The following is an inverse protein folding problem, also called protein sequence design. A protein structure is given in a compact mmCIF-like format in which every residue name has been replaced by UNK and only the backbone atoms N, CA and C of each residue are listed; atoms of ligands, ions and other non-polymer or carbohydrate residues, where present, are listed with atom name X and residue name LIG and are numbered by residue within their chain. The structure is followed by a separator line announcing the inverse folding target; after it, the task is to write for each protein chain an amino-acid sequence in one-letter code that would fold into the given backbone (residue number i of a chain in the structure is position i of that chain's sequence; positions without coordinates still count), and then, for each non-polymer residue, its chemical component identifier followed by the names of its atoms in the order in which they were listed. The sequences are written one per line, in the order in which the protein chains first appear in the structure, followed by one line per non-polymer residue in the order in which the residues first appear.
data_IF_305136071553
#
_entry.id   IF_305136071553
#
_cell.length_a   1.000
_cell.length_b   1.000
_cell.length_c   1.000
_cell.angle_alpha   90.00
_cell.angle_beta   90.00
_cell.angle_gamma   90.00
#
_symmetry.space_group_name_H-M   'P 1'
#
loop_
_entity.id
_entity.type
_entity.pdbx_description
1 polymer ?
#
# COMPACT_ATOMS: atom_id res chain seq x y z
N UNK A 1 -70.43 16.98 50.39
CA UNK A 1 -69.60 17.73 49.09
C UNK A 1 -70.11 18.97 49.45
N UNK A 2 -69.54 19.72 49.11
CA UNK A 2 -67.62 19.65 48.07
C UNK A 2 -66.72 19.82 49.21
N UNK A 3 -65.82 19.14 48.60
CA UNK A 3 -64.01 20.04 49.21
C UNK A 3 -63.80 20.60 48.43
N UNK A 4 -63.20 21.65 49.10
CA UNK A 4 -62.50 22.84 48.54
C UNK A 4 -61.00 22.49 48.21
N UNK A 5 -60.74 21.87 47.26
CA UNK A 5 -59.31 21.51 46.74
C UNK A 5 -58.72 22.86 46.20
N UNK A 6 -58.17 23.74 47.08
CA UNK A 6 -57.57 25.03 46.21
C UNK A 6 -56.30 24.39 46.10
N UNK A 7 -55.82 24.46 44.87
CA UNK A 7 -54.94 23.87 43.78
C UNK A 7 -53.75 24.86 43.73
N UNK A 8 -52.81 25.16 44.76
CA UNK A 8 -51.75 26.12 44.69
C UNK A 8 -51.19 25.98 43.37
N UNK A 9 -50.67 27.13 42.61
CA UNK A 9 -49.72 26.19 41.58
C UNK A 9 -48.11 25.49 42.12
N UNK A 10 -48.31 24.37 41.96
CA UNK A 10 -46.98 23.70 42.07
C UNK A 10 -45.75 24.33 41.21
N UNK A 11 -44.83 25.33 42.61
CA UNK A 11 -43.79 26.08 41.98
C UNK A 11 -43.05 24.89 41.50
N UNK A 12 -42.25 24.93 40.35
CA UNK A 12 -41.17 24.43 39.47
C UNK A 12 -40.16 24.03 41.00
N UNK A 13 -39.58 22.61 40.40
CA UNK A 13 -38.33 22.27 41.72
C UNK A 13 -37.45 23.38 41.61
N UNK A 14 -37.36 24.25 42.92
CA UNK A 14 -35.94 24.83 42.82
C UNK A 14 -34.64 23.91 42.95
N UNK A 15 -34.31 24.26 41.60
CA UNK A 15 -32.78 23.13 41.59
C UNK A 15 -31.99 23.79 42.74
N UNK A 16 -31.76 23.24 43.85
CA UNK A 16 -30.39 23.87 44.53
C UNK A 16 -29.46 24.43 44.22
N UNK A 17 -29.22 26.01 44.70
CA UNK A 17 -28.26 26.86 44.04
C UNK A 17 -26.79 26.52 44.44
N UNK A 18 -26.36 25.31 45.26
CA UNK A 18 -25.48 24.83 45.28
C UNK A 18 -24.89 23.73 44.10
N UNK A 19 -26.25 23.10 43.34
CA UNK A 19 -25.58 22.62 42.19
C UNK A 19 -25.52 23.64 40.96
N UNK A 20 -26.06 24.87 41.03
CA UNK A 20 -25.90 25.53 40.04
C UNK A 20 -24.58 26.61 40.17
N UNK A 21 -24.01 26.63 41.30
CA UNK A 21 -22.68 27.34 41.93
C UNK A 21 -21.71 26.07 41.90
N UNK A 22 -21.76 25.00 41.46
CA UNK A 22 -20.79 23.58 41.77
C UNK A 22 -20.14 24.15 40.08
N UNK A 23 -18.87 24.27 39.97
CA UNK A 23 -18.03 24.60 38.56
C UNK A 23 -17.81 22.95 37.81
N UNK A 24 -18.06 22.16 38.46
CA UNK A 24 -18.56 20.59 38.28
C UNK A 24 -19.88 20.35 37.79
N UNK A 25 -20.72 20.88 38.50
CA UNK A 25 -22.49 20.64 37.99
C UNK A 25 -22.55 21.70 36.70
N UNK A 26 -21.85 22.91 36.41
CA UNK A 26 -22.08 23.58 35.40
C UNK A 26 -20.88 22.74 34.17
N UNK A 27 -19.99 22.44 34.91
CA UNK A 27 -19.46 21.67 33.41
C UNK A 27 -20.26 20.40 33.43
N UNK A 28 -21.00 19.48 33.77
CA UNK A 28 -21.82 18.47 33.34
C UNK A 28 -23.23 19.24 32.87
N UNK A 29 -23.67 20.11 33.25
CA UNK A 29 -24.49 20.64 32.29
C UNK A 29 -24.07 21.31 30.65
N UNK A 30 -23.16 22.53 30.70
CA UNK A 30 -22.74 22.54 29.27
C UNK A 30 -22.48 20.87 28.82
N UNK A 31 -21.71 19.87 29.14
CA UNK A 31 -21.95 18.73 28.52
C UNK A 31 -22.75 18.13 28.30
N UNK A 32 -23.78 18.46 28.92
CA UNK A 32 -25.38 18.04 28.63
C UNK A 32 -26.37 18.49 27.62
N UNK A 33 -25.84 19.96 26.99
CA UNK A 33 -26.13 21.02 26.63
C UNK A 33 -25.55 20.62 25.14
N UNK A 34 -24.14 20.02 25.20
CA UNK A 34 -23.59 19.79 23.64
C UNK A 34 -24.94 18.67 23.13
N UNK A 35 -25.47 20.15 22.00
CA UNK A 35 -26.18 18.70 21.39
C UNK A 35 -25.67 17.55 20.87
N UNK A 36 -26.36 16.42 20.21
CA UNK A 36 -25.97 15.23 19.96
C UNK A 36 -25.49 15.85 18.48
N UNK A 37 -24.45 15.72 17.53
CA UNK A 37 -23.91 16.63 16.58
C UNK A 37 -24.18 15.14 15.32
N UNK A 38 -25.47 13.95 15.92
CA UNK A 38 -25.99 13.33 14.57
C UNK A 38 -26.64 13.82 13.45
N UNK A 39 -26.11 14.13 12.84
CA UNK A 39 -27.07 14.27 11.40
C UNK A 39 -28.05 13.23 11.19
N UNK A 40 -29.45 13.16 10.49
CA UNK A 40 -30.47 12.53 9.91
C UNK A 40 -29.49 11.44 9.03
N UNK A 41 -28.10 12.23 8.15
CA UNK A 41 -27.42 11.18 7.42
C UNK A 41 -26.01 10.20 8.23
N UNK A 42 -26.18 10.11 9.78
CA UNK A 42 -25.19 9.64 10.36
C UNK A 42 -25.48 7.95 10.40
N UNK A 43 -24.63 7.40 9.92
CA UNK A 43 -24.95 6.11 10.10
C UNK A 43 -25.09 5.05 11.38
N UNK A 44 -25.15 6.04 12.85
CA UNK A 44 -25.21 5.61 13.96
C UNK A 44 -26.90 5.11 13.65
N UNK A 45 -26.82 3.41 15.10
CA UNK A 45 -28.84 3.67 15.15
C UNK A 45 -29.16 4.61 15.75
N UNK A 46 -30.51 5.07 16.36
CA UNK A 46 -30.49 5.69 17.41
C UNK A 46 -31.08 4.57 18.77
N UNK A 47 -30.69 5.05 19.68
CA UNK A 47 -30.96 4.36 20.75
C UNK A 47 -29.51 3.85 21.64
N UNK A 48 -29.65 2.91 22.74
CA UNK A 48 -28.84 2.86 23.83
C UNK A 48 -27.58 2.27 22.60
N UNK A 49 -27.90 1.29 21.76
CA UNK A 49 -26.78 0.95 20.56
C UNK A 49 -25.43 1.56 20.04
N UNK A 50 -26.01 3.12 20.13
CA UNK A 50 -25.21 4.04 19.17
C UNK A 50 -24.18 4.67 20.21
N UNK A 51 -24.43 4.36 21.46
CA UNK A 51 -23.07 4.51 22.55
C UNK A 51 -22.17 3.14 22.51
N UNK A 52 -22.24 2.35 22.45
CA UNK A 52 -21.41 1.47 21.73
C UNK A 52 -21.07 1.16 20.09
N UNK A 53 -21.57 1.25 19.45
CA UNK A 53 -21.42 1.81 17.61
C UNK A 53 -20.12 2.79 17.61
N UNK A 54 -20.50 4.30 18.37
CA UNK A 54 -20.02 5.00 18.48
C UNK A 54 -18.10 4.94 19.02
N UNK A 55 -18.42 4.25 20.11
CA UNK A 55 -17.11 3.72 20.60
C UNK A 55 -16.23 2.93 19.98
N UNK A 56 -16.88 1.62 18.92
CA UNK A 56 -16.47 1.53 17.81
C UNK A 56 -15.85 2.26 16.83
N UNK A 57 -16.21 2.70 16.05
CA UNK A 57 -16.35 3.52 15.25
C UNK A 57 -15.27 4.69 15.72
N UNK A 58 -15.50 5.05 16.58
CA UNK A 58 -14.02 6.46 17.04
C UNK A 58 -12.71 5.45 17.14
N UNK A 59 -12.47 4.26 17.84
CA UNK A 59 -11.61 3.58 17.92
C UNK A 59 -11.05 2.55 16.29
N UNK A 60 -11.98 2.79 15.46
CA UNK A 60 -11.20 2.29 14.21
C UNK A 60 -10.66 3.76 13.57
N UNK A 61 -11.21 4.90 13.60
CA UNK A 61 -11.03 6.38 13.26
C UNK A 61 -9.86 6.61 13.67
N UNK A 62 -9.35 6.48 15.16
CA UNK A 62 -8.31 6.87 15.83
C UNK A 62 -7.11 5.63 15.64
N UNK A 63 -7.52 4.31 15.14
CA UNK A 63 -6.33 3.22 14.71
C UNK A 63 -5.86 4.03 13.10
N UNK A 64 -7.41 4.04 12.42
CA UNK A 64 -6.66 4.77 11.37
C UNK A 64 -6.05 5.88 10.83
N UNK A 65 -6.48 7.06 12.12
CA UNK A 65 -5.33 8.40 12.21
C UNK A 65 -4.08 7.81 12.18
N UNK A 66 -3.68 6.85 13.56
CA UNK A 66 -2.14 6.49 14.17
C UNK A 66 -1.68 5.65 12.93
N UNK A 67 -2.16 4.73 12.18
CA UNK A 67 -2.01 4.31 11.05
C UNK A 67 -1.17 5.30 9.78
N UNK A 68 -1.93 6.59 9.93
CA UNK A 68 -1.59 7.53 8.81
C UNK A 68 -0.08 8.24 9.36
N UNK A 69 -0.08 8.67 10.85
CA UNK A 69 0.73 9.47 11.20
C UNK A 69 1.81 8.46 11.43
N UNK A 70 2.13 7.43 11.35
CA UNK A 70 2.91 6.48 11.46
C UNK A 70 3.73 6.52 10.26
N UNK A 71 2.91 6.25 9.34
CA UNK A 71 3.62 6.50 7.62
C UNK A 71 3.85 7.74 7.18
N UNK A 72 3.69 8.58 7.89
CA UNK A 72 4.15 9.72 7.58
C UNK A 72 5.57 10.35 8.21
N UNK A 73 5.61 9.81 9.65
CA UNK A 73 6.63 9.94 10.23
C UNK A 73 7.69 8.96 9.67
N UNK A 74 7.53 7.38 9.52
CA UNK A 74 8.36 6.88 8.53
C UNK A 74 9.03 7.03 6.93
N UNK A 75 7.79 7.57 6.47
CA UNK A 75 8.59 8.28 5.31
C UNK A 75 8.75 10.00 5.05
N UNK A 76 9.10 10.43 6.10
CA UNK A 76 9.36 11.60 6.62
C UNK A 76 11.25 11.38 6.80
N UNK A 77 10.75 10.12 7.73
CA UNK A 77 12.45 9.87 8.02
C UNK A 77 13.27 8.96 6.72
N UNK A 78 12.57 7.97 5.93
CA UNK A 78 13.30 7.55 4.61
C UNK A 78 13.36 8.64 3.98
N UNK A 79 12.99 9.60 3.63
CA UNK A 79 12.94 11.25 2.99
C UNK A 79 14.58 11.55 3.11
N UNK A 80 14.48 11.66 5.01
CA UNK A 80 15.87 12.06 5.33
C UNK A 80 16.73 11.59 5.21
N UNK A 81 16.70 10.35 4.78
CA UNK A 81 17.93 8.96 5.39
C UNK A 81 17.83 8.99 3.12
N UNK A 82 17.16 9.49 2.49
CA UNK A 82 18.19 9.34 0.85
C UNK A 82 18.06 10.62 0.79
N UNK A 83 17.93 11.73 1.44
CA UNK A 83 18.87 13.38 1.39
C UNK A 83 19.95 12.90 2.16
N UNK A 84 20.59 12.28 1.22
CA UNK A 84 22.26 12.52 1.18
C UNK A 84 22.43 14.60 0.99
N UNK A 85 23.30 15.08 2.18
CA UNK A 85 22.81 16.52 2.14
C UNK A 85 24.37 16.82 0.75
N UNK A 86 23.98 17.76 -0.35
CA UNK A 86 24.69 17.90 -1.06
C UNK A 86 26.27 18.28 -0.97
N UNK A 87 26.18 18.32 0.30
CA UNK A 87 27.77 19.20 0.95
C UNK A 87 28.68 17.54 1.55
N UNK A 88 27.65 16.78 1.38
CA UNK A 88 27.94 15.13 1.73
C UNK A 88 28.36 14.26 0.38
N UNK A 89 28.05 14.76 -0.86
CA UNK A 89 28.47 14.13 -2.20
C UNK A 89 30.05 15.07 -2.09
N UNK A 90 31.04 14.10 -1.84
CA UNK A 90 32.44 14.37 -1.81
C UNK A 90 32.51 13.79 -3.45
N UNK A 91 33.09 14.84 -4.43
CA UNK A 91 33.76 14.45 -6.00
C UNK A 91 34.65 13.19 -5.09
N UNK A 92 34.74 12.49 -6.19
CA UNK A 92 36.08 11.62 -6.49
C UNK A 92 36.88 12.37 -6.58
N UNK A 93 38.29 11.53 -6.15
CA UNK A 93 39.86 12.38 -6.64
C UNK A 93 39.55 12.49 -8.23
N UNK A 94 40.16 13.98 -8.43
CA UNK A 94 40.38 14.39 -9.52
C UNK A 94 40.84 13.67 -10.58
N UNK A 95 41.14 12.42 -10.57
CA UNK A 95 42.00 10.94 -11.07
C UNK A 95 41.06 9.67 -11.18
N UNK A 96 40.08 9.87 -10.68
CA UNK A 96 39.18 8.61 -10.30
C UNK A 96 38.33 8.34 -11.63
N UNK A 97 38.58 7.39 -12.87
CA UNK A 97 38.00 6.61 -13.35
C UNK A 97 37.34 5.87 -13.16
N UNK A 98 36.40 6.00 -13.43
CA UNK A 98 34.99 5.15 -12.93
C UNK A 98 35.25 3.69 -13.58
N UNK A 99 35.12 2.71 -13.01
CA UNK A 99 35.43 1.61 -13.53
C UNK A 99 33.78 0.89 -14.52
N UNK A 100 34.36 0.25 -15.51
CA UNK A 100 33.65 0.57 -16.49
C UNK A 100 32.70 -0.85 -16.35
N UNK A 101 31.48 -0.46 -15.30
CA UNK A 101 30.32 -1.54 -14.99
C UNK A 101 29.27 -1.57 -16.00
N UNK A 102 29.57 -2.82 -16.06
CA UNK A 102 28.70 -2.90 -17.54
C UNK A 102 29.49 -3.27 -18.93
N UNK A 103 30.85 -2.49 -18.79
CA UNK A 103 31.93 -2.81 -20.07
C UNK A 103 32.93 -3.57 -19.10
N UNK A 104 33.21 -4.77 -18.69
CA UNK A 104 34.23 -5.59 -17.98
C UNK A 104 35.52 -5.98 -19.29
N UNK A 105 36.46 -5.89 -18.90
CA UNK A 105 37.65 -6.74 -19.90
C UNK A 105 37.46 -8.49 -19.53
N UNK A 106 36.60 -9.27 -20.02
CA UNK A 106 36.60 -10.78 -19.66
C UNK A 106 38.07 -10.78 -20.27
N UNK A 107 39.00 -11.18 -19.57
CA UNK A 107 40.25 -11.58 -19.72
C UNK A 107 41.83 -11.47 -20.36
N UNK A 108 42.45 -11.08 -19.51
CA UNK A 108 44.01 -11.19 -19.44
C UNK A 108 43.84 -13.30 -19.55
N UNK A 109 44.47 -13.36 -21.15
CA UNK A 109 46.25 -13.00 -21.49
C UNK A 109 45.90 -13.84 -22.84
N UNK A 110 44.82 -14.04 -23.79
CA UNK A 110 45.37 -14.24 -25.25
C UNK A 110 44.84 -13.59 -26.48
N UNK A 111 43.24 -13.00 -26.76
CA UNK A 111 42.21 -12.91 -27.62
C UNK A 111 42.28 -11.21 -27.09
N UNK A 112 41.68 -10.29 -27.87
CA UNK A 112 41.22 -9.10 -28.08
C UNK A 112 39.95 -9.13 -27.62
N UNK A 113 38.70 -9.78 -28.30
CA UNK A 113 37.67 -9.62 -28.53
C UNK A 113 36.39 -10.06 -26.99
N UNK A 114 37.44 -10.73 -26.38
CA UNK A 114 36.76 -11.01 -24.87
C UNK A 114 36.86 -9.91 -23.75
N UNK A 115 37.37 -8.62 -24.35
CA UNK A 115 38.23 -7.52 -23.57
C UNK A 115 37.17 -6.50 -23.07
N UNK A 116 35.60 -6.75 -23.22
CA UNK A 116 35.21 -5.50 -22.58
C UNK A 116 34.05 -5.48 -22.86
N UNK A 117 33.12 -7.15 -22.87
CA UNK A 117 31.98 -7.47 -22.77
C UNK A 117 31.44 -7.65 -21.05
N UNK A 118 30.93 -6.55 -20.33
CA UNK A 118 29.97 -6.67 -19.65
C UNK A 118 29.31 -8.21 -19.00
N UNK A 119 29.32 -8.64 -17.73
CA UNK A 119 28.58 -9.46 -17.33
C UNK A 119 27.08 -9.65 -17.56
N UNK A 120 26.50 -8.20 -18.03
CA UNK A 120 25.38 -7.98 -18.52
C UNK A 120 24.94 -8.45 -20.17
N UNK A 121 25.91 -7.84 -21.10
CA UNK A 121 26.14 -8.48 -22.52
C UNK A 121 26.26 -10.23 -22.18
N UNK A 122 27.46 -10.70 -21.65
CA UNK A 122 27.39 -11.79 -21.94
C UNK A 122 26.03 -12.93 -21.42
N UNK A 123 25.27 -12.53 -20.22
CA UNK A 123 24.12 -13.30 -20.38
C UNK A 123 22.83 -13.04 -21.01
N UNK A 124 22.86 -11.68 -22.09
CA UNK A 124 21.79 -10.88 -22.82
C UNK A 124 22.64 -12.34 -24.37
N UNK A 125 23.78 -12.63 -24.29
CA UNK A 125 24.16 -12.93 -25.59
C UNK A 125 23.99 -14.46 -25.12
N UNK A 126 23.89 -15.07 -23.95
CA UNK A 126 23.56 -16.41 -23.61
C UNK A 126 22.49 -17.12 -24.07
N UNK A 127 21.51 -16.02 -23.40
CA UNK A 127 19.74 -16.19 -23.19
C UNK A 127 19.55 -15.98 -24.74
N UNK A 128 20.03 -15.10 -25.65
CA UNK A 128 19.81 -15.18 -27.10
C UNK A 128 20.05 -16.48 -28.29
N UNK A 129 21.26 -16.96 -27.25
CA UNK A 129 21.79 -18.09 -28.05
C UNK A 129 20.97 -19.23 -27.50
N UNK A 130 20.76 -19.20 -26.42
CA UNK A 130 19.44 -20.44 -25.59
C UNK A 130 17.91 -20.38 -26.64
N UNK A 131 17.57 -19.10 -26.85
CA UNK A 131 16.50 -18.85 -27.66
C UNK A 131 16.65 -19.05 -29.21
N UNK A 132 17.64 -19.19 -29.49
CA UNK A 132 18.00 -19.16 -31.19
C UNK A 132 17.67 -21.12 -31.10
N UNK A 133 18.61 -21.81 -30.48
CA UNK A 133 18.48 -23.33 -30.64
C UNK A 133 17.40 -23.58 -30.56
N UNK A 134 16.68 -23.25 -29.14
CA UNK A 134 15.29 -23.88 -29.07
C UNK A 134 14.26 -23.30 -30.07
N UNK A 135 14.13 -21.98 -30.50
CA UNK A 135 13.11 -22.10 -32.23
C UNK A 135 13.49 -22.48 -33.11
N UNK A 136 14.77 -22.76 -33.43
CA UNK A 136 15.38 -23.77 -34.18
C UNK A 136 15.55 -25.35 -34.36
N UNK A 137 15.14 -25.75 -32.87
CA UNK A 137 14.50 -27.23 -32.67
C UNK A 137 13.26 -27.06 -32.63
N UNK A 138 12.21 -26.35 -32.12
CA UNK A 138 11.24 -26.35 -32.82
C UNK A 138 10.72 -26.47 -34.60
N UNK A 139 11.68 -25.76 -35.45
CA UNK A 139 11.74 -25.26 -36.71
C UNK A 139 11.67 -27.03 -37.25
N UNK A 140 12.73 -27.50 -36.94
CA UNK A 140 13.28 -28.98 -37.10
C UNK A 140 12.27 -29.66 -36.81
N UNK A 141 11.51 -29.54 -35.19
CA UNK A 141 10.26 -30.73 -34.84
C UNK A 141 9.09 -30.59 -36.22
N UNK A 142 8.78 -29.60 -36.38
CA UNK A 142 7.56 -29.30 -37.39
C UNK A 142 7.70 -29.59 -39.03
N UNK A 143 9.19 -29.60 -39.19
CA UNK A 143 9.55 -30.15 -40.59
C UNK A 143 9.54 -31.90 -40.17
N UNK A 144 9.94 -32.68 -39.50
CA UNK A 144 10.15 -33.59 -39.13
C UNK A 144 8.66 -34.18 -39.20
N UNK A 145 7.71 -33.54 -38.42
CA UNK A 145 6.15 -34.02 -38.50
C UNK A 145 5.39 -33.98 -39.67
N UNK A 146 5.82 -32.91 -40.72
CA UNK A 146 5.22 -32.73 -42.05
C UNK A 146 5.68 -33.69 -42.79
N UNK A 147 7.10 -34.13 -42.97
CA UNK A 147 7.39 -35.17 -43.76
C UNK A 147 6.84 -36.64 -43.06
N UNK A 148 6.65 -36.67 -41.98
CA UNK A 148 6.12 -38.09 -41.35
C UNK A 148 4.45 -38.43 -42.33
N UNK A 149 3.55 -37.00 -41.90
CA UNK A 149 2.48 -37.04 -42.24
C UNK A 149 2.58 -37.44 -43.52
N UNK A 150 3.38 -36.56 -45.06
CA UNK A 150 3.52 -37.07 -46.13
C UNK A 150 3.90 -38.58 -46.13
N UNK A 151 4.47 -39.07 -45.53
CA UNK A 151 4.91 -40.05 -45.50
C UNK A 151 4.12 -41.64 -45.23
N UNK A 152 3.17 -40.69 -44.60
CA UNK A 152 1.64 -42.00 -43.96
C UNK A 152 0.27 -41.77 -45.05
N UNK A 153 0.62 -40.47 -45.39
CA UNK A 153 -0.38 -39.82 -46.33
C UNK A 153 -0.11 -40.85 -47.97
N UNK A 154 1.07 -41.14 -48.45
CA UNK A 154 1.41 -41.95 -49.21
C UNK A 154 1.17 -43.36 -49.12
N UNK A 155 1.10 -43.94 -48.03
CA UNK A 155 1.37 -44.99 -47.88
C UNK A 155 0.27 -45.29 -47.44
N UNK A 156 -1.25 -44.45 -46.68
CA UNK A 156 -2.32 -45.38 -47.73
C UNK A 156 -3.21 -44.96 -48.84
N UNK A 157 -2.52 -44.28 -49.70
CA UNK A 157 -2.93 -44.14 -51.02
C UNK A 157 -2.58 -45.45 -51.90
N UNK A 158 -1.60 -45.86 -51.26
CA UNK A 158 -1.29 -47.18 -51.76
C UNK A 158 -1.84 -48.80 -51.17
N UNK A 159 -2.57 -48.34 -50.54
CA UNK A 159 -3.25 -49.76 -49.62
C UNK A 159 -4.81 -49.70 -50.00
N UNK A 160 -5.35 -48.94 -50.48
CA UNK A 160 -6.67 -48.94 -51.06
C UNK A 160 -6.48 -49.15 -52.87
#
# INVERSE_FOLDING_TARGET
MPADDSAAPQAAPAIDPTWTASRTARQLFDLHLVEKTDGPDDKLPQGEERSEQFVIEVSEYFERLNTIQLQIRSGLAHIRHARIPISAINAPPADFIPSSLGVGLPGDLSNPSTKTRGLQEEKVDRDAWNGILEALTQLKEARDAERQQQAQSSEDAMQE
#
